data_IF_481960178642
#
_entry.id   IF_481960178642
#
_cell.length_a   1.000
_cell.length_b   1.000
_cell.length_c   1.000
_cell.angle_alpha   90.00
_cell.angle_beta   90.00
_cell.angle_gamma   90.00
#
_symmetry.space_group_name_H-M   'P 1'
#
loop_
_entity.id
_entity.type
_entity.pdbx_description
1 polymer ?
#
# COMPACT_ATOMS: atom_id res chain seq x y z
N UNK A 1 4.63 -8.24 30.89
CA UNK A 1 4.01 -8.26 29.22
C UNK A 1 4.75 -7.13 29.15
N UNK A 2 5.56 -6.67 27.92
CA UNK A 2 5.88 -5.02 27.56
C UNK A 2 4.90 -4.35 27.20
N UNK A 3 4.85 -2.96 28.38
CA UNK A 3 2.99 -2.41 27.91
C UNK A 3 3.32 -1.47 26.24
N UNK A 4 3.03 -2.31 25.29
CA UNK A 4 2.93 -1.83 23.76
C UNK A 4 1.81 -1.48 23.41
N UNK A 5 1.77 -0.53 22.72
CA UNK A 5 0.55 -0.42 22.24
C UNK A 5 1.00 -0.25 20.52
N UNK A 6 -0.07 -1.39 20.05
CA UNK A 6 -0.20 -1.76 19.07
C UNK A 6 -1.77 -1.26 18.15
N UNK A 7 -1.75 -1.33 16.69
CA UNK A 7 -3.01 -0.91 16.14
C UNK A 7 -3.03 -2.56 14.96
N UNK A 8 -3.97 -2.65 14.73
CA UNK A 8 -4.14 -3.65 13.39
C UNK A 8 -4.54 -1.84 12.45
N UNK A 9 -3.67 -2.74 11.37
CA UNK A 9 -2.99 -1.53 10.17
C UNK A 9 -4.47 -1.42 9.46
N UNK A 10 -4.63 -0.22 9.17
CA UNK A 10 -5.70 0.13 8.23
C UNK A 10 -5.33 0.38 6.73
N UNK A 11 -3.79 0.57 6.53
CA UNK A 11 -3.68 0.82 5.45
C UNK A 11 -1.52 0.72 6.19
N UNK A 12 -0.63 0.55 4.77
CA UNK A 12 0.70 -0.07 5.88
C UNK A 12 1.52 1.24 4.99
N UNK A 13 1.79 2.75 5.12
CA UNK A 13 2.45 3.31 4.16
C UNK A 13 3.57 3.68 4.89
N UNK A 14 3.53 4.17 6.32
CA UNK A 14 5.00 4.34 7.50
C UNK A 14 5.72 2.75 7.43
N UNK A 15 4.72 2.30 7.44
CA UNK A 15 5.51 0.28 7.87
C UNK A 15 6.11 -0.10 6.24
N UNK A 16 5.83 0.40 5.55
CA UNK A 16 6.39 0.03 4.18
C UNK A 16 7.98 1.65 3.92
N UNK A 17 7.65 2.70 4.15
CA UNK A 17 8.38 3.27 4.39
C UNK A 17 9.92 3.18 5.14
N UNK A 18 9.20 2.67 6.90
CA UNK A 18 10.19 2.31 7.71
C UNK A 18 10.89 1.12 6.84
N UNK A 19 10.19 -0.28 6.61
CA UNK A 19 10.78 -1.24 5.66
C UNK A 19 12.24 -0.61 4.60
N UNK A 20 11.60 0.26 3.33
CA UNK A 20 12.64 0.63 2.46
C UNK A 20 13.50 1.62 2.67
N UNK A 21 13.08 2.25 3.99
CA UNK A 21 14.38 3.55 4.16
C UNK A 21 15.58 3.04 4.41
N UNK A 22 15.81 1.51 4.80
CA UNK A 22 16.91 0.92 5.47
C UNK A 22 17.74 0.13 4.33
N UNK A 23 16.62 -0.17 3.42
CA UNK A 23 17.34 -1.14 2.25
C UNK A 23 17.21 -0.02 0.92
N UNK A 24 17.24 0.89 0.69
CA UNK A 24 17.40 1.68 -0.23
C UNK A 24 18.35 2.93 0.33
N UNK A 25 19.79 2.77 -0.56
CA UNK A 25 20.48 3.61 0.00
C UNK A 25 21.04 3.94 -1.68
N UNK A 26 20.59 3.45 -2.90
CA UNK A 26 21.18 4.49 -3.83
C UNK A 26 20.39 4.60 -4.50
N UNK A 27 20.16 5.91 -5.55
CA UNK A 27 19.11 5.78 -6.60
C UNK A 27 19.42 4.57 -7.61
N UNK A 28 20.27 3.71 -7.68
CA UNK A 28 20.44 2.69 -8.76
C UNK A 28 19.53 1.53 -8.40
N UNK A 29 18.84 1.54 -7.02
CA UNK A 29 17.72 0.73 -6.59
C UNK A 29 16.79 1.04 -6.79
N UNK A 30 16.40 2.15 -7.18
CA UNK A 30 15.10 2.66 -7.93
C UNK A 30 14.99 3.00 -9.62
N UNK A 31 13.61 2.37 -10.13
CA UNK A 31 12.22 2.25 -9.69
C UNK A 31 12.31 1.10 -8.55
N UNK A 32 11.55 1.49 -7.65
CA UNK A 32 11.17 -0.31 -7.10
C UNK A 32 9.44 0.29 -6.66
N UNK A 33 8.66 -1.21 -7.01
CA UNK A 33 7.87 -1.38 -6.63
C UNK A 33 6.98 -2.37 -5.57
N UNK A 34 6.69 -2.10 -4.89
CA UNK A 34 5.99 -3.06 -3.95
C UNK A 34 4.77 -3.22 -3.36
N UNK A 35 4.52 -4.83 -3.17
CA UNK A 35 3.04 -4.95 -2.91
C UNK A 35 3.03 -5.84 -2.06
N UNK A 36 1.61 -6.11 -1.46
CA UNK A 36 1.25 -6.76 -0.43
C UNK A 36 -0.44 -7.01 -0.74
N UNK A 37 -0.84 -8.62 -0.83
CA UNK A 37 -1.71 -8.77 -0.18
C UNK A 37 -2.37 -8.89 1.32
N UNK A 38 -2.91 -8.30 2.37
CA UNK A 38 -4.02 -8.98 3.58
C UNK A 38 -4.29 -8.10 3.35
N UNK A 39 -4.98 -8.63 4.94
CA UNK A 39 -6.29 -8.30 5.85
C UNK A 39 -6.69 -6.72 6.63
N UNK A 40 -6.88 -5.79 6.18
CA UNK A 40 -6.70 -4.77 6.58
C UNK A 40 -8.14 -4.18 7.64
N UNK A 41 -7.92 -3.83 8.67
CA UNK A 41 -8.89 -3.33 9.47
C UNK A 41 -9.13 -1.65 9.95
N UNK A 42 -10.32 -1.23 9.38
CA UNK A 42 -10.99 0.35 9.62
C UNK A 42 -12.06 0.04 10.37
N UNK A 43 -11.73 0.90 11.39
CA UNK A 43 -13.62 0.96 12.23
C UNK A 43 -14.07 1.81 12.04
N UNK A 44 -15.33 1.11 10.61
CA UNK A 44 -16.35 1.65 10.27
C UNK A 44 -17.57 1.60 10.58
N UNK A 45 -17.82 2.60 12.01
CA UNK A 45 -18.97 3.22 12.26
C UNK A 45 -20.20 2.61 11.96
N UNK A 46 -20.66 2.39 10.92
CA UNK A 46 -21.81 1.64 10.30
C UNK A 46 -21.65 1.07 8.76
N UNK A 47 -21.13 -0.93 9.39
CA UNK A 47 -21.00 -1.07 8.19
C UNK A 47 -22.41 -1.71 7.72
N UNK A 48 -22.70 -1.85 6.21
CA UNK A 48 -23.39 -2.17 5.61
C UNK A 48 -22.96 -2.45 4.04
N UNK A 49 -24.10 -3.34 3.50
CA UNK A 49 -23.66 -3.80 2.36
C UNK A 49 -22.90 -5.04 2.08
N UNK A 50 -22.48 -5.36 3.21
CA UNK A 50 -21.68 -6.70 3.01
C UNK A 50 -19.76 -6.12 2.41
N UNK A 51 -19.62 -6.60 1.30
CA UNK A 51 -18.25 -6.68 0.91
C UNK A 51 -17.62 -4.93 0.80
N UNK A 52 -18.64 -4.34 0.07
CA UNK A 52 -18.51 -3.00 0.14
C UNK A 52 -18.08 -1.95 0.89
N UNK A 53 -18.36 -2.53 2.20
CA UNK A 53 -18.33 -1.46 3.57
C UNK A 53 -18.29 -2.28 4.88
N UNK A 54 -17.70 -3.11 5.10
CA UNK A 54 -16.85 -3.86 6.28
C UNK A 54 -16.08 -3.11 6.83
N UNK A 55 -15.58 -4.03 8.20
CA UNK A 55 -14.86 -3.45 9.15
C UNK A 55 -13.10 -4.05 9.12
N UNK A 56 -12.96 -5.53 8.40
CA UNK A 56 -12.31 -6.02 7.84
C UNK A 56 -12.30 -6.72 6.55
N UNK A 57 -11.62 -6.39 5.65
CA UNK A 57 -10.88 -6.88 4.57
C UNK A 57 -10.16 -6.64 3.66
N UNK A 58 -9.85 -7.81 2.63
CA UNK A 58 -8.71 -7.71 2.04
C UNK A 58 -8.58 -6.85 1.01
N UNK A 59 -6.82 -6.42 0.58
CA UNK A 59 -6.49 -5.60 0.19
C UNK A 59 -5.36 -5.71 -0.42
N UNK A 60 -4.96 -5.58 -1.32
CA UNK A 60 -3.35 -5.11 -2.25
C UNK A 60 -3.12 -3.57 -2.43
N UNK A 61 -2.40 -3.49 -1.74
CA UNK A 61 -1.80 -2.21 -1.42
C UNK A 61 -0.16 -2.39 -1.75
N UNK A 62 -0.10 -1.22 -2.67
CA UNK A 62 1.16 -1.23 -3.94
C UNK A 62 1.49 0.37 -3.34
N UNK A 63 3.32 -0.09 -3.33
CA UNK A 63 3.71 1.57 -2.88
C UNK A 63 5.02 1.13 -3.67
N UNK A 64 5.20 2.45 -4.77
CA UNK A 64 6.32 2.82 -5.47
C UNK A 64 7.11 3.56 -5.10
N UNK A 65 8.90 3.50 -5.24
CA UNK A 65 9.21 4.39 -4.61
C UNK A 65 10.31 5.01 -6.29
N UNK A 66 10.73 6.05 -6.22
CA UNK A 66 11.15 6.40 -7.09
C UNK A 66 12.14 7.92 -7.23
N UNK A 67 13.45 7.99 -8.44
CA UNK A 67 14.64 8.66 -7.88
C UNK A 67 13.73 10.67 -8.02
N UNK A 68 12.73 10.09 -9.03
CA UNK A 68 12.09 11.46 -9.71
C UNK A 68 10.77 11.50 -10.05
N UNK A 69 10.33 12.72 -10.23
CA UNK A 69 9.29 12.88 -10.77
C UNK A 69 8.49 12.23 -11.64
N UNK A 70 9.55 12.33 -13.01
CA UNK A 70 9.15 12.37 -14.40
C UNK A 70 8.72 10.14 -13.92
N UNK A 71 9.80 9.82 -13.74
CA UNK A 71 9.34 7.86 -13.27
C UNK A 71 8.48 7.68 -12.79
N UNK A 72 8.18 8.54 -11.11
CA UNK A 72 6.86 8.81 -10.81
C UNK A 72 5.74 8.96 -11.60
N UNK A 73 5.21 9.74 -12.30
CA UNK A 73 4.70 9.95 -13.69
C UNK A 73 4.68 8.59 -14.20
N UNK A 74 5.60 8.16 -14.86
CA UNK A 74 6.06 6.90 -15.58
C UNK A 74 5.13 5.78 -14.89
N UNK A 75 4.93 5.53 -13.92
CA UNK A 75 4.85 4.63 -12.85
C UNK A 75 3.10 4.54 -12.69
N UNK A 76 2.74 6.25 -12.13
CA UNK A 76 1.53 5.78 -12.01
C UNK A 76 0.41 5.26 -13.63
N UNK A 77 0.93 6.35 -14.77
CA UNK A 77 0.25 5.76 -16.25
C UNK A 77 0.50 4.14 -16.52
N UNK A 78 1.75 3.73 -15.49
CA UNK A 78 1.46 1.90 -15.59
C UNK A 78 0.24 1.40 -14.90
N UNK A 79 0.29 2.04 -13.64
CA UNK A 79 -0.90 1.63 -12.30
C UNK A 79 -1.77 1.63 -13.28
N UNK A 80 -2.44 2.95 -13.68
CA UNK A 80 -3.82 2.99 -14.56
C UNK A 80 -4.07 1.86 -15.26
N UNK A 81 -2.94 1.89 -16.42
CA UNK A 81 -3.11 0.80 -17.63
C UNK A 81 -3.37 -0.69 -16.90
N UNK A 82 -2.71 -0.79 -15.29
CA UNK A 82 -2.88 -2.48 -14.91
C UNK A 82 -3.97 -2.48 -14.41
N UNK A 83 -4.47 -1.47 -13.85
CA UNK A 83 -6.02 -1.68 -13.50
C UNK A 83 -7.14 -1.47 -14.28
N UNK A 84 -6.77 -0.92 -15.23
CA UNK A 84 -7.92 -0.81 -15.97
C UNK A 84 -7.94 -2.24 -16.99
N UNK A 85 -6.84 -3.02 -16.82
CA UNK A 85 -6.66 -4.40 -17.53
C UNK A 85 -7.50 -5.47 -16.73
N UNK A 86 -6.97 -5.24 -15.30
CA UNK A 86 -7.86 -5.80 -14.41
C UNK A 86 -9.07 -5.83 -14.19
N UNK A 87 -9.90 -4.65 -14.28
CA UNK A 87 -11.43 -4.11 -13.98
C UNK A 87 -11.85 -4.57 -15.38
N UNK A 88 -11.58 -4.46 -16.67
CA UNK A 88 -12.22 -4.76 -17.86
C UNK A 88 -12.45 -6.21 -17.91
#
# INVERSE_FOLDING_TARGET
RKENEFVLGPTHEEAMLSLVKNKITSYKQLPLHLYQIGLKFRDEARPRFGLLRCREFLMKDGYSFHANEEDLGREFELMYKTYSQILQ
#
